data_IF_966871423509
#
_entry.id   IF_966871423509
#
_cell.length_a   1.000
_cell.length_b   1.000
_cell.length_c   1.000
_cell.angle_alpha   90.00
_cell.angle_beta   90.00
_cell.angle_gamma   90.00
#
_symmetry.space_group_name_H-M   'P 1'
#
loop_
_entity.id
_entity.type
_entity.pdbx_description
1 polymer ?
#
# COMPACT_ATOMS: atom_id res chain seq x y z
N UNK A 1 -59.41 -42.31 25.99
CA UNK A 1 -58.38 -42.96 24.58
C UNK A 1 -60.11 -42.54 23.66
N UNK A 2 -59.52 -42.29 22.12
CA UNK A 2 -60.37 -42.41 21.54
C UNK A 2 -60.16 -41.29 20.14
N UNK A 3 -59.23 -41.11 19.32
CA UNK A 3 -59.31 -40.34 18.09
C UNK A 3 -60.52 -40.74 16.94
N UNK A 4 -60.44 -39.36 16.14
CA UNK A 4 -61.07 -39.05 14.77
C UNK A 4 -60.70 -37.73 14.26
N UNK A 5 -59.76 -37.91 13.44
CA UNK A 5 -59.27 -38.20 11.90
C UNK A 5 -59.56 -36.90 10.67
N UNK A 6 -58.67 -36.26 10.19
CA UNK A 6 -58.53 -35.65 9.10
C UNK A 6 -59.62 -34.81 8.38
N UNK A 7 -59.35 -33.82 7.40
CA UNK A 7 -58.94 -33.19 6.19
C UNK A 7 -58.33 -32.13 5.90
N UNK A 8 -57.10 -31.73 5.37
CA UNK A 8 -56.49 -31.58 4.28
C UNK A 8 -56.94 -30.39 3.18
N UNK A 9 -56.24 -29.57 3.43
CA UNK A 9 -56.07 -28.76 2.38
C UNK A 9 -54.80 -28.31 2.09
N UNK A 10 -54.59 -28.52 1.30
CA UNK A 10 -53.06 -27.89 0.57
C UNK A 10 -53.18 -26.43 -0.36
N UNK A 11 -52.45 -25.91 -0.33
CA UNK A 11 -51.86 -24.84 -1.94
C UNK A 11 -51.67 -23.20 -0.89
N UNK A 12 -50.31 -23.13 -2.41
CA UNK A 12 -48.89 -22.31 -1.29
C UNK A 12 -49.52 -21.15 -1.78
N UNK A 13 -49.07 -19.51 -1.05
CA UNK A 13 -48.76 -18.28 -1.24
C UNK A 13 -47.57 -17.81 -1.33
N UNK A 14 -46.64 -17.85 -2.20
CA UNK A 14 -45.21 -17.21 -2.15
C UNK A 14 -45.47 -15.81 -1.74
N UNK A 15 -44.55 -14.88 -1.15
CA UNK A 15 -44.08 -13.89 -1.57
C UNK A 15 -42.64 -13.58 -1.14
N UNK A 16 -41.59 -14.11 -2.40
CA UNK A 16 -40.28 -14.13 -2.00
C UNK A 16 -40.13 -12.50 -1.68
N UNK A 17 -39.71 -12.07 -0.22
CA UNK A 17 -38.76 -10.65 -0.16
C UNK A 17 -37.75 -10.99 -1.09
N UNK A 18 -37.63 -9.77 -1.85
CA UNK A 18 -36.00 -9.50 -2.53
C UNK A 18 -35.68 -8.99 -1.60
N UNK A 19 -34.07 -9.45 -1.81
CA UNK A 19 -33.07 -9.16 -0.59
C UNK A 19 -32.59 -7.66 -2.18
N UNK A 20 -32.47 -6.76 -1.84
CA UNK A 20 -31.93 -5.71 -2.28
C UNK A 20 -30.38 -5.62 -2.38
N UNK A 21 -29.57 -6.00 -2.79
CA UNK A 21 -28.07 -6.46 -2.55
C UNK A 21 -27.64 -4.84 -3.47
N UNK A 22 -27.09 -3.67 -2.14
CA UNK A 22 -26.49 -2.88 -2.08
C UNK A 22 -24.75 -3.07 -2.86
N UNK A 23 -25.28 -3.19 -4.40
CA UNK A 23 -24.39 -3.21 -5.00
C UNK A 23 -23.40 -1.57 -5.03
N UNK A 24 -22.72 -1.68 -4.03
CA UNK A 24 -21.42 0.04 -3.27
C UNK A 24 -20.76 -0.42 -4.75
N UNK A 25 -20.97 0.39 -5.27
CA UNK A 25 -19.81 0.39 -6.82
C UNK A 25 -18.20 0.93 -5.94
N UNK A 26 -17.38 0.02 -6.02
CA UNK A 26 -16.43 -0.16 -5.30
C UNK A 26 -15.57 1.43 -6.18
N UNK A 27 -15.67 2.55 -5.76
CA UNK A 27 -15.10 3.41 -6.52
C UNK A 27 -13.42 3.29 -6.83
N UNK A 28 -13.48 3.16 -8.00
CA UNK A 28 -12.17 2.93 -8.68
C UNK A 28 -11.43 4.36 -8.82
N UNK A 29 -10.83 4.71 -7.59
CA UNK A 29 -9.87 5.89 -7.47
C UNK A 29 -8.54 5.48 -7.73
N UNK A 30 -7.81 6.18 -8.86
CA UNK A 30 -6.54 5.97 -9.15
C UNK A 30 -5.90 6.09 -7.94
N UNK A 31 -5.98 4.71 -7.07
CA UNK A 31 -5.09 4.25 -5.41
C UNK A 31 -3.81 4.20 -6.33
N UNK A 32 -2.84 4.50 -4.86
CA UNK A 32 -1.40 3.97 -5.49
C UNK A 32 -1.15 3.16 -5.91
N UNK A 33 0.11 2.73 -6.90
CA UNK A 33 0.26 1.49 -8.00
C UNK A 33 0.37 0.67 -7.02
N UNK A 34 -0.23 -0.38 -7.60
CA UNK A 34 0.31 -1.66 -7.24
C UNK A 34 1.52 -2.45 -6.56
N UNK A 35 1.96 -2.65 -5.36
CA UNK A 35 3.19 -2.93 -5.10
C UNK A 35 4.31 -4.12 -6.20
N UNK A 36 4.75 -3.58 -7.00
CA UNK A 36 5.58 -4.56 -7.78
C UNK A 36 6.89 -5.81 -7.31
N UNK A 37 7.31 -5.22 -5.99
CA UNK A 37 8.57 -5.81 -5.40
C UNK A 37 8.15 -6.21 -4.36
N UNK A 38 6.81 -6.45 -3.72
CA UNK A 38 6.24 -6.81 -2.21
C UNK A 38 6.42 -5.65 -1.57
N UNK A 39 6.69 -4.58 -1.79
CA UNK A 39 7.00 -3.35 -0.46
C UNK A 39 5.68 -2.85 -0.38
N UNK A 40 5.55 -1.49 -0.15
CA UNK A 40 4.73 -0.64 0.69
C UNK A 40 4.70 0.60 -0.31
N UNK A 41 3.70 0.79 -1.37
CA UNK A 41 3.78 1.92 -2.47
C UNK A 41 3.00 2.89 -1.85
N UNK A 42 3.59 4.46 -1.92
CA UNK A 42 3.22 5.89 -2.00
C UNK A 42 3.32 6.49 -3.23
N UNK A 43 2.36 7.60 -3.49
CA UNK A 43 2.20 8.15 -4.40
C UNK A 43 2.66 9.57 -4.18
N UNK A 44 3.34 10.39 -4.54
CA UNK A 44 4.03 11.68 -4.34
C UNK A 44 4.55 12.35 -5.71
N UNK A 45 4.35 14.30 -5.91
CA UNK A 45 4.74 14.79 -6.98
C UNK A 45 4.50 13.47 -8.08
N UNK A 46 3.70 13.05 -8.64
CA UNK A 46 2.80 12.57 -9.79
C UNK A 46 4.15 11.20 -9.90
N UNK A 47 5.28 10.76 -8.74
CA UNK A 47 5.72 9.28 -8.99
C UNK A 47 4.93 8.57 -7.99
N UNK A 48 5.45 7.00 -8.06
CA UNK A 48 4.92 6.29 -7.17
C UNK A 48 6.30 5.50 -6.59
N UNK A 49 6.74 5.44 -5.27
CA UNK A 49 7.56 5.28 -4.47
C UNK A 49 7.13 3.77 -3.78
N UNK A 50 7.87 2.79 -3.61
CA UNK A 50 8.46 1.25 -3.21
C UNK A 50 8.89 0.93 -2.28
N UNK A 51 8.66 1.05 -0.98
CA UNK A 51 9.43 0.58 0.10
C UNK A 51 9.25 -0.77 0.40
N UNK A 52 10.57 -1.18 0.39
CA UNK A 52 11.23 -2.44 0.57
C UNK A 52 12.10 -2.65 1.55
N UNK A 53 12.04 -3.22 2.28
CA UNK A 53 12.62 -4.24 3.51
C UNK A 53 13.61 -5.63 3.27
N UNK A 54 14.99 -4.97 3.42
CA UNK A 54 15.79 -6.11 3.00
C UNK A 54 16.43 -6.85 4.47
N UNK A 55 17.53 -7.65 3.58
CA UNK A 55 18.49 -7.85 4.98
C UNK A 55 19.49 -6.74 5.25
N UNK A 56 19.76 -5.88 4.27
CA UNK A 56 21.00 -4.51 4.75
C UNK A 56 20.49 -3.58 4.87
N UNK A 57 19.24 -3.31 5.00
CA UNK A 57 18.36 -2.22 5.52
C UNK A 57 17.41 -1.95 4.22
N UNK A 58 16.52 -0.82 3.58
CA UNK A 58 15.52 -0.48 2.80
C UNK A 58 15.80 -0.18 1.67
N UNK A 59 14.94 -0.64 0.74
CA UNK A 59 15.16 -0.11 -1.21
C UNK A 59 13.83 0.71 -1.11
N UNK A 60 14.51 1.57 -2.05
CA UNK A 60 13.07 2.41 -2.44
C UNK A 60 12.96 2.24 -4.21
N UNK A 61 12.06 2.21 -4.54
CA UNK A 61 11.49 2.06 -6.30
C UNK A 61 10.84 3.19 -6.67
N UNK A 62 11.20 3.61 -7.85
CA UNK A 62 10.62 5.09 -8.26
C UNK A 62 10.04 4.44 -9.60
N UNK A 63 8.94 4.42 -9.43
CA UNK A 63 8.18 4.68 -11.17
C UNK A 63 7.02 5.87 -11.40
N UNK A 64 7.99 5.98 -12.89
CA UNK A 64 6.77 7.82 -13.67
C UNK A 64 5.68 6.73 -14.14
N UNK A 65 4.43 7.01 -13.73
CA UNK A 65 3.13 6.02 -14.47
C UNK A 65 3.37 5.03 -14.71
N UNK A 66 3.76 4.02 -14.04
CA UNK A 66 3.91 2.80 -14.05
C UNK A 66 5.11 2.29 -14.96
N UNK A 67 6.11 3.05 -15.32
CA UNK A 67 7.66 3.05 -15.91
C UNK A 67 8.36 3.69 -14.71
N UNK A 68 9.64 2.58 -14.82
CA UNK A 68 10.93 2.46 -13.84
C UNK A 68 11.10 4.27 -14.30
N UNK A 69 11.73 5.10 -13.29
CA UNK A 69 11.89 6.34 -12.98
C UNK A 69 13.38 6.17 -12.84
N UNK A 70 14.43 6.92 -13.36
CA UNK A 70 16.34 7.08 -13.52
C UNK A 70 16.49 7.67 -11.99
N UNK A 71 16.76 6.95 -10.75
CA UNK A 71 17.35 6.77 -9.65
C UNK A 71 18.16 7.62 -9.37
N UNK A 72 19.18 7.44 -10.55
CA UNK A 72 20.08 8.62 -10.45
C UNK A 72 19.88 10.28 -10.14
N UNK A 73 18.88 10.26 -10.79
CA UNK A 73 18.17 11.61 -10.46
C UNK A 73 18.04 12.19 -9.21
N UNK A 74 17.93 11.47 -8.44
CA UNK A 74 17.46 11.57 -6.64
C UNK A 74 18.74 11.34 -5.83
N UNK A 75 18.93 11.71 -4.73
CA UNK A 75 19.69 11.78 -3.61
C UNK A 75 18.63 12.02 -2.50
N UNK A 76 19.01 11.66 -1.16
CA UNK A 76 18.24 11.78 0.40
C UNK A 76 18.20 10.87 1.28
N UNK A 77 18.02 11.05 1.75
CA UNK A 77 17.82 10.39 3.63
C UNK A 77 16.05 10.22 3.87
N UNK A 78 16.50 8.34 4.64
CA UNK A 78 15.41 7.80 5.06
C UNK A 78 15.55 8.16 6.52
N UNK A 79 14.52 8.60 7.45
CA UNK A 79 14.36 8.45 9.01
C UNK A 79 13.42 7.43 8.90
N UNK A 80 13.71 6.24 9.55
CA UNK A 80 12.86 5.32 10.57
C UNK A 80 12.51 5.35 11.52
N UNK A 81 11.05 5.45 12.48
CA UNK A 81 10.87 5.66 13.32
C UNK A 81 10.07 4.18 13.76
N UNK A 82 11.06 3.51 14.28
CA UNK A 82 10.63 1.84 15.36
C UNK A 82 9.81 2.62 16.49
N UNK A 83 8.56 2.74 16.84
CA UNK A 83 7.97 2.84 17.98
C UNK A 83 8.58 4.73 18.64
N UNK A 84 9.46 4.46 19.57
CA UNK A 84 9.83 5.74 19.99
C UNK A 84 11.67 5.61 19.28
N UNK A 85 11.99 4.60 18.96
CA UNK A 85 13.29 4.69 18.54
C UNK A 85 13.64 5.03 16.77
N UNK A 86 14.58 5.86 16.88
CA UNK A 86 14.74 6.71 15.31
C UNK A 86 15.95 6.28 14.84
N UNK A 87 16.25 5.70 13.88
CA UNK A 87 17.45 5.52 12.90
C UNK A 87 17.70 6.60 11.36
N UNK A 88 18.32 6.86 10.90
CA UNK A 88 18.56 7.67 9.77
C UNK A 88 19.80 7.17 8.87
N UNK A 89 19.47 7.26 7.60
CA UNK A 89 20.76 6.72 6.42
C UNK A 89 20.27 7.46 5.25
N UNK A 90 21.59 7.64 4.64
CA UNK A 90 21.55 8.36 3.12
C UNK A 90 20.81 7.29 1.94
N UNK A 91 19.82 7.60 1.70
CA UNK A 91 19.31 6.89 0.19
C UNK A 91 20.32 7.70 -0.86
N UNK A 92 20.36 6.62 -1.50
CA UNK A 92 21.96 6.52 -2.52
C UNK A 92 21.04 5.52 -3.71
N UNK A 93 21.25 6.27 -5.02
CA UNK A 93 21.15 5.19 -6.53
C UNK A 93 22.26 4.13 -6.00
N UNK A 94 21.02 2.55 -6.24
CA UNK A 94 21.37 1.38 -6.03
C UNK A 94 21.10 0.26 -7.35
N UNK A 95 20.79 1.09 -8.52
CA UNK A 95 20.44 0.05 -9.57
C UNK A 95 19.67 1.59 -11.02
N UNK A 96 18.77 0.89 -11.43
CA UNK A 96 18.25 1.85 -12.30
C UNK A 96 16.74 2.78 -12.04
N UNK A 97 16.05 2.19 -11.33
CA UNK A 97 15.00 3.07 -10.65
C UNK A 97 14.76 2.75 -9.30
N UNK A 98 16.04 2.10 -8.93
CA UNK A 98 15.86 2.32 -6.83
C UNK A 98 17.20 3.29 -6.36
N UNK A 99 16.94 3.52 -5.60
CA UNK A 99 17.55 4.03 -3.57
C UNK A 99 17.52 2.86 -3.42
N UNK A 100 18.95 3.28 -2.37
CA UNK A 100 19.00 1.94 -1.30
C UNK A 100 19.78 3.09 -0.10
N UNK A 101 18.94 2.79 1.07
CA UNK A 101 19.72 2.80 2.40
C UNK A 101 19.90 1.63 3.70
N UNK A 102 21.18 1.87 3.70
CA UNK A 102 21.79 0.64 4.84
C UNK A 102 21.46 0.81 5.86
N UNK A 103 21.44 -0.05 6.99
CA UNK A 103 21.89 -0.08 8.22
C UNK A 103 20.65 -0.24 9.05
N UNK A 104 19.31 0.06 8.23
CA UNK A 104 18.39 0.56 8.98
C UNK A 104 17.17 -0.58 8.97
N UNK A 105 16.24 -0.54 10.01
CA UNK A 105 15.61 -2.03 9.74
C UNK A 105 13.89 -1.36 9.99
N UNK A 106 12.85 -2.10 8.89
CA UNK A 106 11.32 -1.73 9.15
C UNK A 106 10.85 -2.49 9.66
N UNK A 107 10.28 -2.42 11.73
CA UNK A 107 9.93 -2.91 12.24
C UNK A 107 8.33 -3.11 12.14
N UNK A 108 7.40 -4.08 12.12
CA UNK A 108 6.22 -4.05 12.00
C UNK A 108 5.46 -2.64 13.06
N UNK A 109 4.64 -2.27 12.23
CA UNK A 109 4.31 -0.72 12.82
C UNK A 109 5.00 0.64 12.80
N UNK A 110 5.97 0.50 12.18
CA UNK A 110 7.21 1.28 11.50
C UNK A 110 6.63 2.83 10.85
N UNK A 111 7.30 3.79 11.05
CA UNK A 111 7.01 4.65 10.02
C UNK A 111 8.38 5.09 9.72
N UNK A 112 8.49 5.32 8.34
CA UNK A 112 9.44 5.18 6.89
C UNK A 112 9.31 6.74 6.42
N UNK A 113 9.88 7.66 6.37
CA UNK A 113 10.31 9.03 6.02
C UNK A 113 11.48 9.30 5.26
N UNK A 114 11.16 9.72 3.66
CA UNK A 114 11.73 9.87 2.52
C UNK A 114 11.73 10.95 2.41
N UNK A 115 12.85 11.71 2.47
CA UNK A 115 12.92 13.05 1.86
C UNK A 115 13.99 13.08 0.87
N UNK A 116 13.84 13.04 -0.23
CA UNK A 116 14.07 12.98 -1.75
C UNK A 116 14.86 14.54 -2.00
N UNK A 117 15.89 15.28 -2.64
CA UNK A 117 15.90 16.07 -2.99
C UNK A 117 16.44 15.48 -4.83
N UNK A 118 15.55 16.33 -5.90
CA UNK A 118 15.84 16.00 -7.23
C UNK A 118 17.01 17.19 -7.93
N UNK A 119 17.42 16.30 -9.01
CA UNK A 119 18.32 17.21 -9.53
C UNK A 119 18.17 18.75 -9.91
N UNK A 120 17.05 19.04 -9.75
CA UNK A 120 16.19 20.05 -10.09
C UNK A 120 16.60 21.14 -8.67
N UNK A 121 16.73 20.56 -7.35
CA UNK A 121 16.57 20.90 -6.62
C UNK A 121 15.62 21.27 -5.41
N UNK A 122 14.63 20.43 -6.24
CA UNK A 122 13.21 20.44 -5.81
C UNK A 122 13.07 19.32 -4.38
N UNK A 123 12.45 19.43 -3.13
CA UNK A 123 12.51 18.30 -2.60
C UNK A 123 10.95 17.18 -2.44
N UNK A 124 10.82 16.58 -2.31
CA UNK A 124 9.93 15.29 -2.60
C UNK A 124 9.86 14.84 -0.85
N UNK A 125 9.06 14.59 -0.40
CA UNK A 125 8.63 13.67 0.96
C UNK A 125 7.89 12.90 0.93
N UNK A 126 8.58 11.63 0.94
CA UNK A 126 7.16 10.23 1.21
C UNK A 126 7.38 10.09 2.80
N UNK A 127 6.01 9.54 2.89
CA UNK A 127 5.58 8.65 4.22
C UNK A 127 4.97 7.28 4.22
N UNK A 128 5.81 6.80 4.95
CA UNK A 128 5.28 5.19 4.45
C UNK A 128 5.22 4.33 6.11
N UNK A 129 3.73 4.06 5.84
CA UNK A 129 3.36 3.54 7.30
C UNK A 129 3.41 1.51 6.97
N UNK A 130 4.34 0.95 7.72
CA UNK A 130 4.60 -0.38 7.70
C UNK A 130 3.72 -0.93 8.81
N UNK A 131 2.53 -1.87 8.59
CA UNK A 131 1.61 -2.45 8.70
C UNK A 131 1.70 -3.92 9.55
#
# INVERSE_FOLDING_TARGET
>A
MTIKTKLSQLTPGALMLALSALVVPTAMAHGAAAPVHGGIVQTAADLSFELVATAEGVQIYIQDHGKDADASRFEGKLTVLNGAEKSEAPLKPAGANRLEAKGVSLSKGAKAIAVLTTNSKKSITVRFAVR
#
